data_IF_015333377572
#
_entry.id   IF_015333377572
#
_cell.length_a   1.000
_cell.length_b   1.000
_cell.length_c   1.000
_cell.angle_alpha   90.00
_cell.angle_beta   90.00
_cell.angle_gamma   90.00
#
_symmetry.space_group_name_H-M   'P 1'
#
loop_
_entity.id
_entity.type
_entity.pdbx_description
1 polymer ?
#
# COMPACT_ATOMS: atom_id res chain seq x y z
N UNK A 1 8.34 -12.19 -19.73
CA UNK A 1 8.59 -11.56 -20.00
C UNK A 1 7.85 -12.08 -20.33
N UNK A 2 7.80 -11.58 -19.64
CA UNK A 2 7.25 -11.67 -20.30
C UNK A 2 6.61 -11.45 -20.52
N UNK A 3 7.20 -11.17 -19.77
CA UNK A 3 6.43 -10.35 -20.40
C UNK A 3 5.28 -10.21 -20.38
N UNK A 4 5.82 -9.28 -20.13
CA UNK A 4 5.43 -8.96 -20.65
C UNK A 4 5.29 -8.30 -20.72
N UNK A 5 5.82 -7.90 -20.35
CA UNK A 5 6.14 -6.85 -20.89
C UNK A 5 6.43 -6.36 -21.10
N UNK A 6 6.45 -5.89 -21.46
CA UNK A 6 7.45 -5.66 -22.07
C UNK A 6 6.75 -4.53 -22.57
N UNK A 7 6.28 -4.39 -22.61
CA UNK A 7 6.37 -2.68 -22.24
C UNK A 7 6.27 -2.31 -22.20
N UNK A 8 5.82 -2.32 -22.27
CA UNK A 8 5.21 -1.54 -21.54
C UNK A 8 5.34 0.42 -20.94
N UNK A 9 5.27 0.91 -20.47
CA UNK A 9 5.93 2.45 -19.94
C UNK A 9 7.05 2.50 -20.12
N UNK A 10 7.44 3.88 -20.95
CA UNK A 10 8.51 3.90 -21.29
C UNK A 10 9.53 3.65 -20.24
N UNK A 11 9.24 4.38 -19.17
CA UNK A 11 10.19 4.22 -18.18
C UNK A 11 10.56 3.09 -17.50
N UNK A 12 9.21 2.00 -17.31
CA UNK A 12 9.95 0.68 -17.08
C UNK A 12 10.57 0.14 -17.95
N UNK A 13 10.46 0.06 -19.62
CA UNK A 13 11.37 0.02 -20.82
C UNK A 13 12.96 -0.48 -20.26
N UNK A 14 13.34 0.96 -19.67
CA UNK A 14 14.57 0.85 -19.07
C UNK A 14 15.33 -0.23 -18.23
N UNK A 15 14.31 -0.90 -17.53
CA UNK A 15 15.00 -1.83 -16.39
C UNK A 15 15.02 -2.88 -16.94
N UNK A 16 13.95 -3.39 -18.05
CA UNK A 16 13.85 -4.62 -19.03
C UNK A 16 15.27 -5.61 -18.61
N UNK A 17 16.41 -5.20 -19.00
CA UNK A 17 17.72 -6.28 -19.01
C UNK A 17 17.92 -6.95 -17.55
N UNK A 18 17.23 -6.22 -16.76
CA UNK A 18 17.58 -6.83 -15.16
C UNK A 18 16.62 -7.91 -14.87
N UNK A 19 17.39 -9.25 -14.88
CA UNK A 19 16.93 -10.43 -14.84
C UNK A 19 15.60 -10.39 -13.88
N UNK A 20 15.90 -11.07 -12.87
CA UNK A 20 15.04 -11.00 -11.15
C UNK A 20 14.57 -9.56 -11.47
N UNK A 21 15.28 -8.89 -11.24
CA UNK A 21 14.75 -7.36 -11.15
C UNK A 21 13.95 -6.83 -11.82
N UNK A 22 13.94 -7.26 -13.33
CA UNK A 22 13.31 -6.90 -14.59
C UNK A 22 11.99 -6.67 -13.94
N UNK A 23 11.54 -7.93 -13.49
CA UNK A 23 9.90 -7.93 -13.25
C UNK A 23 9.55 -6.82 -12.01
N UNK A 24 10.46 -6.65 -10.80
CA UNK A 24 9.94 -5.66 -9.87
C UNK A 24 10.56 -4.51 -10.24
N UNK A 25 11.12 -4.11 -10.57
CA UNK A 25 11.68 -3.01 -11.31
C UNK A 25 10.32 -2.24 -12.26
N UNK A 26 10.03 -2.82 -13.07
CA UNK A 26 8.80 -2.78 -13.97
C UNK A 26 7.58 -2.47 -12.71
N UNK A 27 7.27 -3.59 -11.91
CA UNK A 27 6.15 -3.30 -11.36
C UNK A 27 6.39 -2.00 -10.68
N UNK A 28 7.29 -1.41 -9.86
CA UNK A 28 7.70 -0.37 -9.08
C UNK A 28 7.53 0.69 -10.42
N UNK A 29 8.05 0.98 -11.69
CA UNK A 29 7.34 1.80 -12.21
C UNK A 29 6.31 2.20 -12.88
N UNK A 30 5.72 1.31 -12.64
CA UNK A 30 4.66 0.68 -13.10
C UNK A 30 3.56 1.65 -11.95
N UNK A 31 4.11 1.64 -11.21
CA UNK A 31 3.35 2.39 -9.72
C UNK A 31 3.68 3.42 -9.58
N UNK A 32 4.99 4.40 -10.14
CA UNK A 32 5.72 4.97 -9.91
C UNK A 32 4.91 6.28 -10.93
N UNK A 33 4.42 5.65 -12.04
CA UNK A 33 3.72 6.48 -13.32
C UNK A 33 2.56 6.55 -13.19
N UNK A 34 1.55 5.83 -12.25
CA UNK A 34 0.16 5.93 -11.22
C UNK A 34 0.12 7.23 -10.93
N UNK A 35 1.05 7.27 -10.50
CA UNK A 35 1.20 7.93 -9.10
C UNK A 35 1.93 9.27 -9.63
N UNK A 36 2.83 9.53 -10.99
CA UNK A 36 3.01 10.74 -11.26
C UNK A 36 1.96 11.35 -12.38
N UNK A 37 0.98 10.42 -12.69
CA UNK A 37 -0.28 10.59 -13.74
C UNK A 37 -1.34 11.55 -12.97
N UNK A 38 -1.60 11.15 -11.87
CA UNK A 38 -2.23 11.77 -10.68
C UNK A 38 -1.64 12.26 -9.57
N UNK A 39 -0.51 13.49 -10.07
CA UNK A 39 0.23 13.64 -9.60
C UNK A 39 -0.60 15.35 -8.76
N UNK A 40 -1.55 15.77 -9.38
CA UNK A 40 -1.81 16.86 -8.90
C UNK A 40 -3.03 16.54 -7.48
N UNK A 41 -3.67 15.33 -7.64
CA UNK A 41 -3.94 14.94 -6.53
C UNK A 41 -3.46 14.30 -5.60
N UNK A 42 -2.25 13.42 -5.90
CA UNK A 42 -1.70 12.42 -4.69
C UNK A 42 -0.75 13.05 -4.25
N UNK A 43 0.11 14.11 -5.09
CA UNK A 43 1.32 14.82 -4.45
C UNK A 43 1.47 15.13 -2.89
N UNK A 44 0.94 15.17 -2.31
CA UNK A 44 1.43 15.39 -0.99
C UNK A 44 0.61 14.20 0.16
N UNK A 45 -0.07 13.80 -0.30
CA UNK A 45 -0.74 12.43 0.19
C UNK A 45 0.27 11.90 0.94
N UNK A 46 0.47 11.93 2.31
CA UNK A 46 1.05 10.31 2.85
C UNK A 46 0.92 9.08 2.78
N UNK A 47 1.48 7.97 3.10
CA UNK A 47 0.90 6.51 3.14
C UNK A 47 0.94 5.73 3.83
N UNK A 48 0.19 4.84 4.07
CA UNK A 48 -0.16 3.41 4.69
C UNK A 48 0.33 1.94 4.38
N UNK A 49 1.49 1.76 4.55
CA UNK A 49 1.84 0.58 3.75
C UNK A 49 1.79 -0.72 4.97
N UNK A 50 1.55 -1.66 4.27
CA UNK A 50 1.21 -3.02 4.69
C UNK A 50 1.60 -4.04 3.69
N UNK A 51 2.48 -5.39 3.91
CA UNK A 51 2.83 -6.37 3.26
C UNK A 51 4.07 -6.46 2.87
N UNK A 52 5.01 -5.74 4.03
CA UNK A 52 6.72 -6.19 4.03
C UNK A 52 7.32 -5.07 2.68
N UNK A 53 6.49 -4.18 2.70
CA UNK A 53 7.32 -3.06 1.69
C UNK A 53 7.45 -1.64 2.32
N UNK A 54 8.26 -1.96 3.60
CA UNK A 54 8.88 -0.62 4.18
C UNK A 54 9.19 0.31 3.14
N UNK A 55 10.17 0.07 2.16
CA UNK A 55 10.75 0.58 1.35
C UNK A 55 9.91 1.60 0.51
N UNK A 56 9.07 1.51 0.24
CA UNK A 56 8.17 1.77 -0.94
C UNK A 56 8.09 3.53 -0.73
N UNK A 57 7.63 3.95 0.72
CA UNK A 57 7.62 4.94 1.00
C UNK A 57 8.67 6.57 0.32
N UNK A 58 10.12 5.67 0.60
CA UNK A 58 11.28 6.51 0.24
C UNK A 58 11.03 6.34 -1.81
N UNK A 59 11.01 4.79 -1.77
CA UNK A 59 10.93 5.36 -3.37
C UNK A 59 10.08 6.49 -3.79
N UNK A 60 8.79 6.10 -3.45
CA UNK A 60 7.65 7.13 -4.32
C UNK A 60 7.71 8.61 -3.23
N UNK A 61 8.61 8.85 -2.13
CA UNK A 61 9.34 9.92 -2.01
C UNK A 61 8.19 10.66 -0.97
N UNK A 62 7.39 9.68 -0.59
CA UNK A 62 5.85 10.01 0.19
C UNK A 62 5.94 9.64 1.96
N UNK A 63 5.98 10.56 2.97
CA UNK A 63 5.81 9.60 4.29
C UNK A 63 5.01 9.25 5.04
N UNK A 64 5.34 8.21 5.98
CA UNK A 64 3.98 7.52 6.50
C UNK A 64 2.63 8.38 7.50
N UNK A 65 1.75 7.63 7.35
CA UNK A 65 0.96 8.65 7.57
C UNK A 65 0.52 8.02 9.31
N UNK A 66 1.18 6.85 9.45
CA UNK A 66 1.29 6.30 10.66
C UNK A 66 2.81 6.58 11.30
N UNK A 67 2.79 6.27 12.59
CA UNK A 67 4.21 6.19 12.97
C UNK A 67 5.22 5.67 12.63
N UNK A 68 5.17 4.95 11.60
CA UNK A 68 5.84 3.75 11.10
C UNK A 68 5.99 3.80 9.57
N UNK A 69 6.87 3.59 8.63
CA UNK A 69 6.78 3.01 6.87
C UNK A 69 6.95 1.84 6.92
N UNK A 70 6.92 0.47 8.45
CA UNK A 70 6.85 -0.63 8.32
C UNK A 70 6.02 -1.05 9.82
N UNK A 71 4.69 -0.71 9.19
CA UNK A 71 3.65 -1.29 10.08
C UNK A 71 3.30 -2.79 10.62
N UNK A 72 3.56 -3.38 9.19
CA UNK A 72 3.69 -4.90 9.78
C UNK A 72 4.79 -5.72 9.98
N UNK A 73 5.68 -4.98 10.60
CA UNK A 73 6.84 -5.47 11.15
C UNK A 73 6.51 -5.37 12.95
N UNK A 74 7.35 -6.85 13.35
CA UNK A 74 6.89 -7.81 14.36
C UNK A 74 6.72 -6.83 15.77
N UNK A 75 7.72 -6.05 15.70
CA UNK A 75 8.27 -5.20 16.50
C UNK A 75 7.26 -3.73 16.43
N UNK A 76 6.61 -3.53 15.71
CA UNK A 76 5.57 -1.98 15.61
C UNK A 76 4.43 -3.02 16.22
N UNK A 77 3.69 -2.12 17.50
CA UNK A 77 2.53 -2.69 18.09
C UNK A 77 1.48 -1.88 17.50
N UNK A 78 0.31 -2.83 17.69
CA UNK A 78 -0.79 -2.42 17.25
C UNK A 78 -1.38 -1.58 18.05
N UNK A 79 -1.41 -1.61 19.17
CA UNK A 79 -2.01 -0.44 19.96
C UNK A 79 -1.69 0.99 19.39
N UNK A 80 -0.14 0.99 18.83
CA UNK A 80 0.25 2.59 18.52
C UNK A 80 -0.14 2.33 16.68
N UNK A 81 -0.48 2.14 15.83
CA UNK A 81 -0.94 1.82 14.59
C UNK A 81 -2.64 1.79 14.71
N UNK A 82 -3.37 1.59 15.80
CA UNK A 82 -4.85 1.37 16.18
C UNK A 82 -4.98 3.38 16.08
N UNK A 83 -4.32 3.92 17.51
CA UNK A 83 -4.75 4.91 17.93
C UNK A 83 -4.34 6.16 17.12
N UNK A 84 -2.98 5.44 16.09
CA UNK A 84 -2.80 6.66 15.16
C UNK A 84 -4.09 6.58 13.74
N UNK A 85 -4.42 5.26 13.55
CA UNK A 85 -5.97 5.53 12.28
C UNK A 85 -6.66 6.17 13.13
N UNK A 86 -7.27 6.25 14.58
CA UNK A 86 -8.02 6.50 14.80
C UNK A 86 -7.71 8.24 14.82
N UNK A 87 -6.76 8.74 15.24
CA UNK A 87 -6.19 10.20 15.33
C UNK A 87 -6.31 10.63 13.92
N UNK A 88 -6.11 9.69 12.56
CA UNK A 88 -6.55 10.10 11.27
C UNK A 88 -7.83 10.34 11.00
N UNK A 89 -9.01 9.42 11.69
CA UNK A 89 -10.83 9.56 11.69
C UNK A 89 -10.62 10.83 11.95
N UNK A 90 -10.44 11.25 12.66
CA UNK A 90 -10.90 12.59 13.47
C UNK A 90 -10.23 13.72 12.94
N UNK A 91 -9.19 13.58 12.57
CA UNK A 91 -8.63 15.02 11.80
C UNK A 91 -8.27 15.20 10.68
N UNK A 92 -8.18 13.95 9.99
CA UNK A 92 -7.78 14.23 8.16
C UNK A 92 -9.00 15.07 7.73
N UNK A 93 -8.72 15.30 6.55
CA UNK A 93 -9.47 15.81 5.57
C UNK A 93 -9.30 15.26 4.24
N UNK A 94 -10.08 15.52 3.45
CA UNK A 94 -10.63 14.87 1.97
C UNK A 94 -8.99 15.03 1.19
N UNK A 95 -8.18 15.67 1.40
CA UNK A 95 -7.20 16.52 0.35
C UNK A 95 -5.81 15.73 1.24
N UNK A 96 -6.13 15.23 3.01
CA UNK A 96 -4.68 14.62 3.05
C UNK A 96 -5.01 13.32 3.85
N UNK A 97 -5.94 12.85 3.02
CA UNK A 97 -6.29 11.53 3.27
C UNK A 97 -5.49 10.81 2.83
N UNK A 98 -4.81 9.30 3.56
CA UNK A 98 -3.53 9.05 3.10
C UNK A 98 -3.68 7.77 1.81
N UNK A 99 -2.82 7.63 1.23
CA UNK A 99 -2.68 6.82 0.01
C UNK A 99 -2.83 5.19 1.29
N UNK A 100 -2.96 3.80 0.71
CA UNK A 100 -2.87 2.63 1.17
C UNK A 100 -2.57 2.05 0.32
N UNK A 101 -1.06 1.67 0.42
CA UNK A 101 -0.80 0.39 -0.36
C UNK A 101 -0.44 -0.93 0.20
N UNK A 102 -0.95 -2.18 -0.45
CA UNK A 102 -0.76 -2.98 -0.17
C UNK A 102 0.21 -3.94 -1.11
N UNK A 103 1.06 -4.99 -0.72
CA UNK A 103 1.11 -5.69 -1.86
C UNK A 103 0.22 -7.21 -2.13
N UNK A 104 0.80 -7.71 -3.54
CA UNK A 104 -0.15 -8.30 -3.83
C UNK A 104 -0.06 -9.73 -3.18
N UNK A 105 1.39 -9.86 -2.36
CA UNK A 105 1.43 -11.14 -1.75
C UNK A 105 0.41 -11.30 -0.47
N UNK A 106 -0.41 -10.09 0.00
CA UNK A 106 -0.73 -10.18 1.05
C UNK A 106 -2.82 -10.13 0.47
N UNK A 107 -2.84 -10.17 -0.92
CA UNK A 107 -4.36 -9.97 -0.93
C UNK A 107 -5.26 -10.80 -0.84
N UNK A 108 -4.97 -12.00 -1.00
CA UNK A 108 -5.73 -13.17 -0.30
C UNK A 108 -6.02 -13.06 1.14
N UNK A 109 -5.20 -12.42 1.97
CA UNK A 109 -5.57 -12.27 3.53
C UNK A 109 -6.59 -11.23 3.59
N UNK A 110 -6.35 -10.38 2.85
CA UNK A 110 -7.35 -8.71 2.96
C UNK A 110 -8.46 -9.28 2.16
N UNK A 111 -8.30 -9.75 1.35
CA UNK A 111 -9.98 -10.43 0.66
C UNK A 111 -10.70 -11.52 1.79
N UNK A 112 -10.01 -12.23 2.55
CA UNK A 112 -10.24 -13.27 3.71
C UNK A 112 -10.64 -12.53 4.84
N UNK A 113 -10.09 -11.33 5.05
CA UNK A 113 -10.53 -10.74 6.52
C UNK A 113 -11.67 -9.89 6.17
N UNK A 114 -12.12 -9.57 4.67
CA UNK A 114 -13.04 -8.53 4.23
C UNK A 114 -14.08 -9.53 4.54
N UNK A 115 -14.15 -10.99 3.86
CA UNK A 115 -15.40 -11.52 3.66
C UNK A 115 -15.57 -12.61 4.98
N UNK A 116 -14.30 -12.83 5.34
CA UNK A 116 -15.12 -13.88 6.86
C UNK A 116 -14.86 -13.25 8.43
N UNK A 117 -13.88 -12.41 8.37
CA UNK A 117 -13.22 -11.97 9.19
C UNK A 117 -12.03 -12.47 9.80
N UNK A 118 -11.61 -12.32 11.61
CA UNK A 118 -10.43 -13.19 11.70
C UNK A 118 -11.60 -14.04 12.18
N UNK A 119 -10.60 -15.21 12.27
CA UNK A 119 -11.21 -16.55 13.44
C UNK A 119 -10.24 -16.09 14.58
N UNK A 120 -11.09 -16.26 15.92
CA UNK A 120 -11.01 -15.84 16.89
C UNK A 120 -10.40 -14.81 17.19
N UNK A 121 -9.41 -14.47 18.16
CA UNK A 121 -8.32 -12.72 18.01
C UNK A 121 -7.44 -12.31 17.12
N UNK A 122 -7.52 -13.51 16.52
CA UNK A 122 -6.02 -13.57 15.05
C UNK A 122 -4.65 -13.37 15.49
N UNK A 123 -3.52 -12.86 15.26
CA UNK A 123 -2.59 -12.91 15.16
C UNK A 123 -1.84 -11.29 15.22
N UNK A 124 -0.91 -10.41 15.84
CA UNK A 124 -1.01 -8.79 15.97
C UNK A 124 -0.98 -8.39 14.21
N UNK A 125 -0.13 -9.49 13.42
CA UNK A 125 -0.22 -8.87 12.24
C UNK A 125 -1.77 -8.70 11.68
N UNK A 126 -2.20 -10.02 12.02
CA UNK A 126 -3.86 -9.77 11.25
C UNK A 126 -5.34 -8.58 12.13
N UNK A 127 -4.93 -8.31 13.61
CA UNK A 127 -5.09 -7.74 14.15
C UNK A 127 -4.94 -6.09 13.28
N UNK A 128 -3.51 -5.71 12.68
CA UNK A 128 -3.03 -4.60 12.14
C UNK A 128 -3.87 -4.26 10.90
N UNK A 129 -3.79 -5.86 10.23
CA UNK A 129 -4.13 -5.35 9.19
C UNK A 129 -6.04 -5.29 8.91
N UNK A 130 -7.10 -5.91 10.10
CA UNK A 130 -8.11 -5.76 10.53
C UNK A 130 -8.11 -4.24 10.56
N UNK A 131 -7.18 -3.24 11.58
CA UNK A 131 -7.44 -2.19 11.58
C UNK A 131 -7.36 -1.41 10.63
N UNK A 132 -6.71 -1.78 9.85
CA UNK A 132 -6.36 -0.88 8.42
C UNK A 132 -7.48 -0.94 7.79
N UNK A 133 -7.86 -2.27 7.59
CA UNK A 133 -9.25 -2.47 6.89
C UNK A 133 -10.25 -1.64 7.06
N UNK A 134 -10.38 -1.93 8.61
CA UNK A 134 -11.66 -1.24 9.17
C UNK A 134 -11.82 0.08 8.55
N UNK A 135 -10.65 0.67 8.72
CA UNK A 135 -10.39 2.55 9.13
C UNK A 135 -10.81 2.89 7.24
N UNK A 136 -10.14 1.77 6.36
CA UNK A 136 -10.61 2.24 4.79
C UNK A 136 -12.04 1.65 4.42
N UNK A 137 -12.63 0.68 5.77
CA UNK A 137 -14.57 0.88 5.01
C UNK A 137 -14.71 1.87 5.43
N UNK A 138 -14.54 2.48 7.01
CA UNK A 138 -14.89 3.64 7.12
C UNK A 138 -14.90 4.69 6.47
N UNK A 139 -13.67 5.20 6.05
CA UNK A 139 -13.71 5.95 5.18
C UNK A 139 -13.80 6.05 3.48
N UNK A 140 -14.52 4.84 3.20
CA UNK A 140 -15.49 4.60 1.76
C UNK A 140 -13.62 4.47 1.20
N UNK A 141 -13.14 4.03 1.03
CA UNK A 141 -11.17 3.76 -0.12
C UNK A 141 -11.92 2.77 -1.13
N UNK A 142 -11.00 2.76 -1.84
CA UNK A 142 -11.38 2.56 -3.28
C UNK A 142 -10.69 1.65 -3.72
N UNK A 143 -10.25 0.88 -4.65
CA UNK A 143 -9.00 0.54 -5.31
C UNK A 143 -8.75 1.44 -6.71
N UNK A 144 -7.39 2.38 -6.50
CA UNK A 144 -7.40 2.68 -7.55
C UNK A 144 -6.21 2.53 -8.77
N UNK A 145 -5.26 1.33 -8.16
CA UNK A 145 -4.52 0.40 -9.17
C UNK A 145 -4.12 -0.47 -8.33
N UNK A 146 -3.70 -1.52 -9.52
CA UNK A 146 -3.34 -2.76 -9.07
C UNK A 146 -1.90 -3.12 -10.26
N UNK A 147 -1.23 -3.73 -10.01
CA UNK A 147 -0.59 -4.55 -10.67
C UNK A 147 0.18 -5.51 -10.22
N UNK A 148 1.13 -6.64 -10.16
CA UNK A 148 1.57 -7.37 -9.88
C UNK A 148 2.15 -7.76 -8.66
N UNK A 149 2.50 -6.65 -8.29
CA UNK A 149 2.84 -6.62 -7.30
C UNK A 149 2.37 -5.52 -6.26
N UNK A 150 1.67 -4.79 -6.40
CA UNK A 150 1.12 -3.83 -5.52
C UNK A 150 -0.43 -3.14 -5.45
N UNK A 151 -0.91 -3.30 -4.54
CA UNK A 151 -2.44 -2.51 -4.86
C UNK A 151 -2.47 -1.55 -4.03
N UNK A 152 -3.20 0.26 -5.10
CA UNK A 152 -3.27 0.70 -4.25
C UNK A 152 -4.59 1.76 -4.00
N UNK A 153 -4.80 2.06 -2.61
CA UNK A 153 -6.09 2.52 -2.69
C UNK A 153 -6.92 3.76 -2.24
N UNK A 154 -7.75 4.46 -2.65
CA UNK A 154 -7.49 6.08 -2.40
C UNK A 154 -8.75 6.06 -1.61
#
# INVERSE_FOLDING_TARGET
DGHKRDTTVEGSRILRGMKTNAANAGTLEELNTFMLENNTEYRNKKVILYGNIPGLSYYLHKAPAVYTSWADLDTNSYERLAEDLNTLNQTMTEEDRPLVIFSEEIMAQVLDLQENGMAGEGSVWEQKLKAILDFMTVNEYRKAFENEKYAVFV
#
